data_IF_531582944200
#
_entry.id   IF_531582944200
#
_cell.length_a   1.000
_cell.length_b   1.000
_cell.length_c   1.000
_cell.angle_alpha   90.00
_cell.angle_beta   90.00
_cell.angle_gamma   90.00
#
_symmetry.space_group_name_H-M   'P 1'
#
loop_
_entity.id
_entity.type
_entity.pdbx_description
1 polymer ?
#
# COMPACT_ATOMS: atom_id res chain seq x y z
N UNK A 1 12.93 -34.51 -7.81
CA UNK A 1 13.64 -32.78 -8.19
C UNK A 1 11.79 -32.55 -8.30
N UNK A 2 11.53 -31.61 -6.94
CA UNK A 2 10.15 -31.48 -6.63
C UNK A 2 9.87 -30.44 -7.55
N UNK A 3 8.99 -30.26 -8.29
CA UNK A 3 8.67 -28.88 -9.28
C UNK A 3 8.39 -27.95 -8.38
N UNK A 4 8.78 -26.82 -8.24
CA UNK A 4 8.71 -25.15 -7.75
C UNK A 4 7.10 -25.16 -7.63
N UNK A 5 7.06 -25.26 -5.68
CA UNK A 5 6.02 -24.31 -5.19
C UNK A 5 5.78 -23.58 -5.77
N UNK A 6 4.83 -22.62 -6.65
CA UNK A 6 4.05 -21.57 -6.98
C UNK A 6 3.43 -21.20 -5.78
N UNK A 7 4.38 -20.37 -5.18
CA UNK A 7 3.48 -19.48 -3.94
C UNK A 7 2.41 -18.57 -4.35
N UNK A 8 1.42 -18.33 -3.71
CA UNK A 8 0.95 -17.31 -4.32
C UNK A 8 1.47 -15.55 -4.24
N UNK A 9 1.42 -14.93 -4.94
CA UNK A 9 2.15 -13.90 -4.71
C UNK A 9 1.59 -12.82 -3.53
N UNK A 10 2.73 -12.61 -2.60
CA UNK A 10 2.14 -12.30 -1.03
C UNK A 10 1.24 -10.53 -1.40
N UNK A 11 0.21 -10.27 -0.27
CA UNK A 11 -0.44 -9.09 -0.65
C UNK A 11 0.65 -7.87 0.38
N UNK A 12 0.74 -6.99 -0.72
CA UNK A 12 1.60 -5.71 -0.31
C UNK A 12 0.51 -4.26 -0.27
N UNK A 13 0.30 -3.44 0.79
CA UNK A 13 -0.02 -2.39 0.51
C UNK A 13 1.36 -1.47 0.52
N UNK A 14 0.90 -0.16 -0.80
CA UNK A 14 1.87 0.57 -0.75
C UNK A 14 2.10 2.12 -0.39
N UNK A 15 2.36 2.97 0.30
CA UNK A 15 1.81 4.08 0.77
C UNK A 15 2.96 5.12 0.56
N UNK A 16 2.46 6.22 -0.66
CA UNK A 16 3.18 6.97 -1.51
C UNK A 16 3.58 8.23 -0.17
N UNK A 17 4.34 9.10 -1.01
CA UNK A 17 5.04 10.35 -0.48
C UNK A 17 4.05 10.97 -0.19
N UNK A 18 4.50 12.68 0.00
CA UNK A 18 3.24 13.01 0.16
C UNK A 18 3.21 14.21 -0.81
N UNK A 19 2.56 14.57 -2.03
CA UNK A 19 2.14 15.27 -3.16
C UNK A 19 2.55 14.11 -4.19
N UNK A 20 2.74 12.98 -3.99
CA UNK A 20 2.90 12.01 -5.26
C UNK A 20 2.30 11.12 -5.54
N UNK A 21 0.41 10.84 -6.06
CA UNK A 21 0.02 9.93 -6.21
C UNK A 21 0.63 8.58 -6.32
N UNK A 22 -0.20 7.39 -5.72
CA UNK A 22 0.53 5.93 -6.16
C UNK A 22 0.59 5.87 -7.35
N UNK A 23 0.25 6.11 -8.42
CA UNK A 23 0.52 5.82 -9.98
C UNK A 23 1.82 6.64 -10.26
N UNK A 24 2.38 7.32 -9.45
CA UNK A 24 3.98 8.05 -9.65
C UNK A 24 4.77 6.99 -9.53
N UNK A 25 4.52 5.91 -8.57
CA UNK A 25 5.28 4.62 -8.46
C UNK A 25 5.51 3.23 -9.43
N UNK A 26 4.57 3.85 -10.30
CA UNK A 26 4.26 2.50 -11.25
C UNK A 26 5.52 1.80 -11.32
N UNK A 27 6.59 2.70 -12.20
CA UNK A 27 8.11 1.90 -13.17
C UNK A 27 8.74 1.22 -12.03
N UNK A 28 8.38 1.78 -9.96
CA UNK A 28 9.22 0.59 -9.20
C UNK A 28 8.40 -0.38 -8.67
N UNK A 29 7.21 -0.51 -8.65
CA UNK A 29 6.45 -1.28 -8.25
C UNK A 29 6.29 -2.23 -9.26
N UNK A 30 6.27 -2.11 -10.67
CA UNK A 30 6.05 -3.29 -11.93
C UNK A 30 6.75 -4.49 -12.18
N UNK A 31 7.91 -4.32 -11.50
CA UNK A 31 9.04 -5.63 -11.52
C UNK A 31 8.49 -6.48 -10.51
N UNK A 32 7.94 -5.83 -9.26
CA UNK A 32 7.79 -6.39 -7.85
C UNK A 32 6.25 -7.33 -7.86
N UNK A 33 5.55 -7.28 -8.99
CA UNK A 33 4.01 -7.59 -9.27
C UNK A 33 4.57 -9.20 -9.56
N UNK A 34 5.66 -9.83 -9.86
CA UNK A 34 6.50 -10.76 -9.90
C UNK A 34 6.23 -11.62 -8.63
N UNK A 35 6.40 -10.73 -7.48
CA UNK A 35 6.27 -11.47 -6.15
C UNK A 35 5.12 -11.12 -5.25
N UNK A 36 4.56 -10.29 -5.64
CA UNK A 36 3.22 -9.45 -4.18
C UNK A 36 2.76 -8.92 -5.54
N UNK A 37 1.24 -9.03 -4.94
CA UNK A 37 -0.11 -8.96 -5.02
C UNK A 37 -0.05 -6.81 -4.41
N UNK A 38 0.09 -5.96 -5.65
CA UNK A 38 0.53 -5.02 -4.75
C UNK A 38 -0.76 -4.02 -5.13
N UNK A 39 -1.29 -3.08 -3.94
CA UNK A 39 -2.19 -2.27 -3.94
C UNK A 39 -1.51 -1.30 -3.48
N UNK A 40 -1.20 -0.03 -4.46
CA UNK A 40 -1.02 1.05 -4.38
C UNK A 40 -1.48 2.04 -3.73
N UNK A 41 -1.53 2.66 -2.76
CA UNK A 41 -2.82 3.74 -2.41
C UNK A 41 -2.31 4.77 -3.23
N UNK A 42 -3.92 5.41 -4.14
CA UNK A 42 -3.59 6.68 -5.12
C UNK A 42 -3.55 7.85 -4.28
N UNK A 43 -4.27 7.94 -3.13
CA UNK A 43 -4.62 9.17 -2.45
C UNK A 43 -4.43 8.88 -1.36
N UNK A 44 -4.11 10.08 -0.36
CA UNK A 44 -4.42 10.12 1.19
C UNK A 44 -4.83 11.22 1.86
N UNK A 45 -5.16 11.60 2.86
CA UNK A 45 -5.27 12.80 3.17
C UNK A 45 -7.07 13.32 2.54
N UNK A 46 -7.57 12.50 1.73
CA UNK A 46 -8.37 13.80 0.75
C UNK A 46 -9.76 13.03 0.99
N UNK A 47 -9.94 11.84 2.15
CA UNK A 47 -11.38 11.23 2.28
C UNK A 47 -11.81 12.36 3.72
N UNK A 48 -12.73 13.32 3.25
CA UNK A 48 -13.73 14.36 4.37
C UNK A 48 -13.66 13.41 6.09
N UNK A 49 -13.72 11.76 6.15
CA UNK A 49 -13.65 11.70 7.07
C UNK A 49 -12.49 10.95 7.91
N UNK A 50 -11.60 11.23 7.02
CA UNK A 50 -10.29 11.47 7.34
C UNK A 50 -9.65 12.84 7.79
N UNK A 51 -9.45 13.50 8.38
CA UNK A 51 -9.11 14.84 8.18
C UNK A 51 -7.90 15.23 8.42
N UNK A 52 -6.79 15.94 7.65
CA UNK A 52 -5.65 16.22 8.29
C UNK A 52 -5.40 16.91 8.98
N UNK A 53 -4.60 16.48 9.89
CA UNK A 53 -4.13 16.56 11.97
C UNK A 53 -3.05 16.79 11.91
N UNK A 54 -2.80 16.88 13.12
CA UNK A 54 -1.39 17.28 13.71
C UNK A 54 -1.12 15.58 14.12
N UNK A 55 0.35 15.28 13.87
CA UNK A 55 0.56 13.65 14.19
C UNK A 55 0.38 12.86 13.13
N UNK A 56 -0.29 12.94 11.78
CA UNK A 56 -0.98 11.76 10.77
C UNK A 56 -1.74 10.97 11.19
N UNK A 57 -2.56 10.90 13.04
CA UNK A 57 -3.58 10.03 13.03
C UNK A 57 -4.33 9.69 12.73
N UNK A 58 -5.42 11.20 11.72
CA UNK A 58 -6.12 10.09 10.31
C UNK A 58 -5.97 9.70 9.98
N UNK A 59 -4.88 9.85 8.85
CA UNK A 59 -3.74 9.61 7.43
C UNK A 59 -3.38 8.29 8.21
N UNK A 60 -3.24 7.82 9.23
CA UNK A 60 -3.24 6.11 9.57
C UNK A 60 -4.30 5.30 9.86
N UNK A 61 -5.23 5.75 10.44
CA UNK A 61 -6.45 5.02 10.55
C UNK A 61 -7.37 4.95 8.64
N UNK A 62 -7.37 5.92 7.85
CA UNK A 62 -7.23 6.06 6.69
C UNK A 62 -6.97 4.99 5.86
N UNK A 63 -5.01 4.60 5.82
CA UNK A 63 -4.64 3.63 5.60
C UNK A 63 -5.16 2.31 6.05
N UNK A 64 -5.38 2.42 7.28
CA UNK A 64 -5.91 1.28 7.77
C UNK A 64 -6.91 0.17 7.52
N UNK A 65 -7.69 1.57 7.41
CA UNK A 65 -9.23 1.18 6.75
C UNK A 65 -8.63 0.09 5.30
N UNK A 66 -7.67 0.97 4.59
CA UNK A 66 -7.84 0.16 3.30
C UNK A 66 -6.94 -1.25 3.55
N UNK A 67 -6.15 -1.38 4.72
CA UNK A 67 -5.41 -2.64 4.89
C UNK A 67 -6.03 -3.63 5.09
N UNK A 68 -7.42 -3.28 6.18
CA UNK A 68 -8.23 -4.11 7.01
C UNK A 68 -9.07 -4.32 5.66
N UNK A 69 -9.50 -4.33 4.25
CA UNK A 69 -9.54 -4.65 3.00
C UNK A 69 -9.49 -6.27 2.31
N UNK A 70 -8.24 -6.47 3.18
CA UNK A 70 -7.30 -7.71 2.89
C UNK A 70 -7.77 -9.14 3.54
N UNK A 71 -7.91 -10.30 3.06
CA UNK A 71 -8.55 -11.04 3.83
C UNK A 71 -7.42 -12.12 4.49
N UNK A 72 -6.17 -11.77 3.85
CA UNK A 72 -4.95 -12.00 4.54
C UNK A 72 -3.75 -11.49 5.35
N UNK A 73 -2.75 -11.40 5.97
CA UNK A 73 -1.63 -10.66 6.16
C UNK A 73 -0.98 -9.43 4.68
N UNK A 74 -0.81 -8.77 5.57
CA UNK A 74 -0.13 -7.34 4.42
C UNK A 74 0.99 -7.10 4.67
N UNK A 75 1.77 -7.29 4.10
CA UNK A 75 3.07 -6.30 3.95
C UNK A 75 3.09 -5.04 3.73
N UNK A 76 3.38 -3.92 5.00
CA UNK A 76 3.31 -2.38 4.12
C UNK A 76 4.55 -2.04 4.02
N UNK A 77 4.63 -1.05 3.13
CA UNK A 77 5.79 -0.65 2.74
C UNK A 77 5.24 1.28 2.41
N UNK A 78 6.26 1.98 2.92
CA UNK A 78 5.69 3.40 2.88
C UNK A 78 7.00 4.24 2.01
N UNK A 79 7.19 4.75 1.46
CA UNK A 79 7.85 5.98 1.10
C UNK A 79 7.87 7.54 1.42
N UNK A 80 8.92 7.64 2.87
CA UNK A 80 8.47 8.93 3.26
C UNK A 80 7.49 9.08 4.45
N UNK A 81 6.39 9.88 3.61
CA UNK A 81 5.24 10.03 4.51
C UNK A 81 4.57 8.88 4.92
N UNK A 82 4.25 8.29 3.75
CA UNK A 82 3.37 6.61 3.05
C UNK A 82 4.21 5.17 4.73
#
# INVERSE_FOLDING_TARGET
>A
MNPSATHSPLPMLFAHANGFPGMSYRSLLTPLQQRFTIHAVERLGHNPDYPVGANWLALRDELLEQAAAATEPVIGVGHSMG
#
